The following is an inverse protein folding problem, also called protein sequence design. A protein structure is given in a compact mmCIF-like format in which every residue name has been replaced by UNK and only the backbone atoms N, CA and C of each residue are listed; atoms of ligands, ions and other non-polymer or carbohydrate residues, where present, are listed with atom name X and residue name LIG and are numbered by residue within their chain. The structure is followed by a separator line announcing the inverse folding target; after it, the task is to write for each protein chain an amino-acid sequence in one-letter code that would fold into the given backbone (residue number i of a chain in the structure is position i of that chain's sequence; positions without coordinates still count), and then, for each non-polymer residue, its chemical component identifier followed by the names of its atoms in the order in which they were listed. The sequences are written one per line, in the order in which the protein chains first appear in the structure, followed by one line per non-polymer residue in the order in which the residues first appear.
data_IF_520078609260
#
_entry.id   IF_520078609260
#
_cell.length_a   1.000
_cell.length_b   1.000
_cell.length_c   1.000
_cell.angle_alpha   90.00
_cell.angle_beta   90.00
_cell.angle_gamma   90.00
#
_symmetry.space_group_name_H-M   'P 1'
#
loop_
_entity.id
_entity.type
_entity.pdbx_description
1 polymer ?
#
# COMPACT_ATOMS: atom_id res chain seq x y z
N UNK A 1 28.42 15.11 -2.65
CA UNK A 1 27.00 15.27 -2.62
C UNK A 1 26.48 15.05 -4.21
N UNK A 2 26.54 16.31 -4.50
CA UNK A 2 25.95 16.56 -5.39
C UNK A 2 25.93 16.38 -6.72
N UNK A 3 27.10 15.32 -7.15
CA UNK A 3 27.52 14.12 -8.48
C UNK A 3 26.37 13.12 -8.70
N UNK A 4 26.15 12.94 -6.91
CA UNK A 4 25.63 11.38 -6.41
C UNK A 4 23.96 11.93 -6.51
N UNK A 5 23.83 13.54 -6.36
CA UNK A 5 22.27 14.18 -6.46
C UNK A 5 21.55 13.40 -7.69
N UNK A 6 22.84 14.35 -8.88
CA UNK A 6 23.15 14.73 -10.14
C UNK A 6 22.17 13.73 -11.02
N UNK A 7 23.34 12.81 -10.90
CA UNK A 7 22.91 11.26 -11.39
C UNK A 7 21.54 10.39 -10.95
N UNK A 8 21.09 10.65 -9.45
CA UNK A 8 19.76 10.28 -9.23
C UNK A 8 18.11 11.19 -9.95
N UNK A 9 18.73 12.23 -9.89
CA UNK A 9 17.69 13.52 -10.76
C UNK A 9 17.68 12.88 -11.58
N UNK A 10 18.02 12.88 -12.67
CA UNK A 10 18.43 12.16 -14.00
C UNK A 10 18.16 10.94 -14.35
N UNK A 11 18.01 10.12 -13.64
CA UNK A 11 17.29 8.53 -13.70
C UNK A 11 16.05 8.86 -13.70
N UNK A 12 15.51 9.74 -12.56
CA UNK A 12 14.10 9.71 -12.01
C UNK A 12 13.79 10.76 -13.14
N UNK A 13 14.54 11.47 -13.82
CA UNK A 13 13.83 12.41 -14.60
C UNK A 13 13.62 11.81 -16.06
N UNK A 14 14.58 11.23 -16.41
CA UNK A 14 14.45 10.19 -17.32
C UNK A 14 13.53 9.07 -17.55
N UNK A 15 13.42 8.12 -16.91
CA UNK A 15 12.28 7.33 -16.15
C UNK A 15 10.58 7.64 -16.50
N UNK A 16 10.71 9.40 -15.79
CA UNK A 16 9.35 10.32 -15.96
C UNK A 16 9.45 10.19 -17.30
N UNK A 17 10.06 11.28 -18.00
CA UNK A 17 10.23 11.12 -19.68
C UNK A 17 10.02 9.91 -20.58
N UNK A 18 10.46 8.86 -20.09
CA UNK A 18 10.35 7.66 -21.22
C UNK A 18 8.69 6.81 -20.65
N UNK A 19 8.46 7.19 -19.39
CA UNK A 19 6.70 6.53 -18.84
C UNK A 19 5.89 7.51 -19.62
N UNK A 20 6.42 8.54 -19.60
CA UNK A 20 5.06 9.70 -20.35
C UNK A 20 5.40 9.47 -21.76
N UNK A 21 6.53 8.83 -22.41
CA UNK A 21 6.19 8.67 -23.86
C UNK A 21 4.99 7.44 -24.35
N UNK A 22 5.37 6.67 -23.09
CA UNK A 22 4.95 5.48 -23.30
C UNK A 22 3.05 5.76 -22.83
N UNK A 23 2.97 6.62 -22.50
CA UNK A 23 1.72 6.99 -22.37
C UNK A 23 1.05 6.71 -21.04
N UNK A 24 1.65 5.99 -19.91
CA UNK A 24 1.61 6.03 -18.89
C UNK A 24 0.97 7.14 -17.75
N UNK A 25 1.44 8.60 -18.12
CA UNK A 25 0.66 9.59 -17.52
C UNK A 25 0.46 10.46 -18.24
N UNK A 26 -0.31 9.83 -20.00
CA UNK A 26 -1.00 10.38 -20.52
C UNK A 26 -2.89 10.36 -20.58
N UNK A 27 -2.98 10.67 -21.91
CA UNK A 27 -4.60 10.77 -21.79
C UNK A 27 -4.68 9.63 -21.14
N UNK A 28 -5.94 9.17 -20.86
CA UNK A 28 -6.76 8.12 -20.80
C UNK A 28 -6.90 7.25 -21.63
N UNK A 29 -7.18 7.67 -23.11
CA UNK A 29 -6.93 6.68 -24.09
C UNK A 29 -5.51 6.60 -24.57
N UNK A 30 -4.39 7.19 -24.07
CA UNK A 30 -2.86 6.90 -24.61
C UNK A 30 -2.81 5.49 -23.48
N UNK A 31 -3.44 5.98 -22.27
CA UNK A 31 -2.63 4.19 -21.26
C UNK A 31 -3.78 3.38 -21.60
N UNK A 32 -4.76 3.66 -22.39
CA UNK A 32 -5.62 2.34 -22.92
C UNK A 32 -5.57 1.56 -23.37
N UNK A 33 -4.76 2.37 -24.71
CA UNK A 33 -4.34 1.54 -25.77
C UNK A 33 -2.91 1.16 -25.09
N UNK A 34 -1.79 1.78 -24.44
CA UNK A 34 -0.81 1.01 -24.17
C UNK A 34 -1.17 -0.30 -22.95
N UNK A 35 -2.33 -0.29 -22.23
CA UNK A 35 -2.86 -1.43 -21.46
C UNK A 35 -3.20 -2.55 -22.75
N UNK A 36 -4.08 -2.17 -23.90
CA UNK A 36 -4.57 -3.34 -24.85
C UNK A 36 -2.91 -3.80 -25.71
N UNK A 37 -2.18 -3.10 -25.88
CA UNK A 37 -0.91 -3.77 -26.37
C UNK A 37 -0.03 -4.56 -25.52
N UNK A 38 0.37 -3.63 -24.39
CA UNK A 38 0.53 -4.82 -23.83
C UNK A 38 0.14 -6.39 -23.11
N UNK A 39 -1.06 -6.29 -22.96
CA UNK A 39 -2.02 -7.25 -22.96
C UNK A 39 -2.39 -8.51 -24.44
N UNK A 40 -2.08 -7.78 -25.20
CA UNK A 40 -2.22 -8.39 -26.45
C UNK A 40 -0.99 -9.21 -26.31
N UNK A 41 0.20 -8.29 -26.22
CA UNK A 41 1.74 -9.14 -26.28
C UNK A 41 1.96 -10.01 -25.26
N UNK A 42 1.43 -9.84 -23.76
CA UNK A 42 1.45 -11.06 -22.90
C UNK A 42 -0.06 -12.26 -23.07
N UNK A 43 -0.79 -12.23 -23.90
CA UNK A 43 -1.66 -13.17 -24.38
C UNK A 43 -1.27 -14.52 -24.50
N UNK A 44 -0.22 -14.48 -25.45
CA UNK A 44 0.62 -15.83 -25.94
C UNK A 44 1.06 -16.63 -24.49
N UNK A 45 1.67 -15.98 -23.55
CA UNK A 45 2.42 -16.65 -22.08
C UNK A 45 1.60 -16.76 -21.32
N UNK A 46 0.30 -15.89 -21.41
CA UNK A 46 -0.74 -16.34 -19.95
C UNK A 46 -0.90 -17.24 -20.29
N UNK A 47 -1.14 -17.94 -21.40
CA UNK A 47 -1.97 -19.33 -21.58
C UNK A 47 -1.25 -20.53 -20.63
N UNK A 48 0.10 -20.42 -20.04
CA UNK A 48 0.52 -21.16 -19.72
C UNK A 48 1.01 -20.73 -17.72
N UNK A 49 0.54 -19.38 -17.58
CA UNK A 49 0.55 -19.21 -16.15
C UNK A 49 -0.83 -19.23 -16.06
N UNK A 50 -1.99 -19.48 -16.83
CA UNK A 50 -3.51 -19.46 -16.31
C UNK A 50 -3.37 -21.21 -16.22
N UNK A 51 -2.56 -22.02 -16.57
CA UNK A 51 -2.53 -23.06 -15.75
C UNK A 51 -2.48 -23.14 -14.20
N UNK A 52 -1.39 -22.54 -13.79
CA UNK A 52 -0.81 -22.24 -12.93
C UNK A 52 -1.84 -21.22 -11.62
N UNK A 53 -2.47 -20.47 -12.26
CA UNK A 53 -3.45 -19.25 -11.84
C UNK A 53 -4.31 -18.99 -12.28
N UNK A 54 -5.63 -19.49 -11.83
CA UNK A 54 -6.67 -19.03 -12.90
C UNK A 54 -7.56 -17.49 -12.48
N UNK A 55 -6.89 -16.74 -13.03
CA UNK A 55 -7.08 -15.53 -12.89
C UNK A 55 -7.30 -15.20 -14.72
N UNK A 56 -8.06 -14.49 -14.79
CA UNK A 56 -8.51 -13.84 -16.13
C UNK A 56 -7.90 -12.52 -16.15
N UNK A 57 -7.25 -11.43 -16.99
CA UNK A 57 -6.56 -10.45 -17.23
C UNK A 57 -8.17 -9.80 -17.27
N UNK A 58 -8.32 -8.65 -16.36
CA UNK A 58 -9.67 -7.92 -16.00
C UNK A 58 -9.48 -7.16 -16.81
N UNK A 59 -10.93 -6.76 -17.99
CA UNK A 59 -10.79 -5.76 -18.71
C UNK A 59 -10.72 -4.22 -17.82
N UNK A 60 -10.06 -3.09 -18.34
CA UNK A 60 -9.75 -1.79 -17.48
C UNK A 60 -11.61 -1.69 -17.26
N UNK A 61 -11.86 -1.28 -16.11
CA UNK A 61 -12.64 -0.71 -15.46
C UNK A 61 -13.09 0.76 -16.40
N UNK A 62 -14.44 0.91 -16.66
CA UNK A 62 -14.96 2.34 -17.09
C UNK A 62 -14.47 3.30 -16.44
N UNK A 63 -14.12 4.28 -17.14
CA UNK A 63 -13.29 5.92 -16.37
C UNK A 63 -14.35 5.96 -15.43
N UNK A 64 -15.97 6.10 -15.17
CA UNK A 64 -16.64 6.38 -14.50
C UNK A 64 -16.33 5.67 -12.93
N UNK A 65 -16.03 4.52 -13.18
CA UNK A 65 -15.95 3.43 -11.75
C UNK A 65 -14.38 3.70 -11.48
N UNK A 66 -13.64 3.81 -11.98
CA UNK A 66 -12.08 4.36 -11.51
C UNK A 66 -12.56 5.82 -10.56
N UNK A 67 -12.68 6.36 -11.54
CA UNK A 67 -13.42 7.92 -10.63
C UNK A 67 -14.01 7.63 -9.68
N UNK A 68 -14.87 7.37 -9.70
CA UNK A 68 -16.20 6.82 -8.28
C UNK A 68 -15.00 5.90 -7.36
N UNK A 69 -14.44 4.96 -7.24
CA UNK A 69 -13.20 4.45 -6.41
C UNK A 69 -12.59 5.28 -5.77
N UNK A 70 -11.55 6.01 -6.81
CA UNK A 70 -10.80 7.18 -6.49
C UNK A 70 -11.24 8.19 -5.39
N UNK A 71 -12.38 8.99 -5.70
CA UNK A 71 -13.07 9.68 -5.00
C UNK A 71 -13.61 9.09 -3.52
N UNK A 72 -13.85 7.86 -3.53
CA UNK A 72 -14.62 6.85 -2.27
C UNK A 72 -13.38 6.26 -1.28
N UNK A 73 -12.64 5.94 -2.06
CA UNK A 73 -11.17 5.74 -0.90
C UNK A 73 -10.52 7.09 -0.54
N UNK A 74 -10.15 8.11 -1.19
CA UNK A 74 -9.89 9.44 -1.05
C UNK A 74 -11.12 9.71 0.11
N UNK A 75 -12.16 9.92 0.15
CA UNK A 75 -12.95 10.41 1.08
C UNK A 75 -12.92 9.66 2.99
N UNK A 76 -12.87 8.28 2.39
CA UNK A 76 -12.76 7.28 3.37
C UNK A 76 -11.25 7.51 4.26
N UNK A 77 -10.40 7.57 3.43
CA UNK A 77 -9.17 7.97 3.73
C UNK A 77 -9.16 9.15 4.74
N UNK A 78 -9.75 10.24 4.30
CA UNK A 78 -9.42 11.69 5.32
C UNK A 78 -10.22 10.94 5.95
N UNK A 79 -11.73 10.78 6.29
CA UNK A 79 -12.33 10.15 7.43
C UNK A 79 -11.71 9.42 8.63
N UNK A 80 -11.22 8.50 8.11
CA UNK A 80 -10.16 7.32 8.77
C UNK A 80 -9.25 7.61 9.69
N UNK A 81 -8.48 8.97 9.10
CA UNK A 81 -7.30 9.26 9.66
C UNK A 81 -7.85 10.59 10.48
N UNK A 82 -8.98 11.24 10.35
CA UNK A 82 -8.85 12.17 10.96
C UNK A 82 -10.02 11.51 12.53
N UNK A 83 -10.68 10.62 12.01
CA UNK A 83 -11.31 9.92 13.47
C UNK A 83 -9.92 8.79 14.12
N UNK A 84 -9.23 8.35 13.40
CA UNK A 84 -7.89 7.80 13.99
C UNK A 84 -7.28 9.04 15.31
N UNK A 85 -6.98 10.67 14.56
CA UNK A 85 -6.58 11.23 15.48
C UNK A 85 -7.66 11.67 16.77
N UNK A 86 -8.70 11.50 16.21
CA UNK A 86 -9.77 11.55 17.63
C UNK A 86 -9.92 10.70 18.61
N UNK A 87 -9.55 9.57 18.15
CA UNK A 87 -9.30 8.14 18.98
C UNK A 87 -7.73 8.26 19.53
N UNK A 88 -7.39 8.95 19.02
CA UNK A 88 -5.47 8.78 19.79
C UNK A 88 -5.61 8.78 21.32
N UNK A 89 -6.45 9.78 22.12
CA UNK A 89 -6.46 9.69 23.54
C UNK A 89 -7.01 8.12 24.17
N UNK A 90 -8.20 7.57 23.27
CA UNK A 90 -8.18 6.19 23.58
C UNK A 90 -6.97 5.33 23.38
N UNK A 91 -6.37 5.15 22.67
CA UNK A 91 -5.51 4.15 21.97
C UNK A 91 -4.52 4.70 23.04
N UNK A 92 -3.88 5.65 23.35
CA UNK A 92 -3.23 5.61 24.29
C UNK A 92 -3.06 5.07 25.63
N UNK A 93 -5.03 5.87 25.77
CA UNK A 93 -4.74 5.36 27.53
C UNK A 93 -4.84 3.86 27.50
N UNK A 94 -5.31 3.17 26.95
CA UNK A 94 -5.53 1.49 26.32
C UNK A 94 -3.76 0.29 26.29
N UNK A 95 -2.90 1.82 25.75
CA UNK A 95 -2.09 1.38 25.46
C UNK A 95 -0.88 1.70 27.03
N UNK A 96 -1.12 2.38 27.42
CA UNK A 96 -0.72 2.82 29.12
C UNK A 96 -1.07 2.02 30.20
N UNK A 97 -2.62 1.02 29.68
CA UNK A 97 -3.11 0.38 30.76
C UNK A 97 -2.38 -0.83 30.23
N UNK A 98 -2.25 -1.19 29.12
CA UNK A 98 -1.47 -2.82 28.49
C UNK A 98 0.49 -2.96 29.23
N UNK A 99 0.63 -1.18 28.90
CA UNK A 99 2.06 -1.38 29.36
C UNK A 99 2.19 -1.54 31.22
N UNK A 100 1.34 -1.20 31.94
CA UNK A 100 0.96 -1.00 33.01
C UNK A 100 1.08 -2.45 34.23
N UNK A 101 -0.10 -3.14 33.10
CA UNK A 101 -0.35 -4.09 33.58
C UNK A 101 0.96 -5.82 33.30
N UNK A 102 1.25 -5.15 32.12
CA UNK A 102 2.43 -6.16 31.69
C UNK A 102 3.82 -5.77 32.88
N UNK A 103 4.20 -5.04 32.95
CA UNK A 103 5.16 -4.43 33.92
C UNK A 103 4.81 -5.14 35.60
N UNK A 104 3.78 -4.72 35.73
CA UNK A 104 3.07 -5.84 37.18
C UNK A 104 2.91 -6.67 36.99
N UNK A 105 2.34 -7.51 35.98
CA UNK A 105 2.11 -8.85 36.02
C UNK A 105 4.42 -9.46 35.71
N UNK A 106 4.76 -8.77 35.47
CA UNK A 106 6.31 -8.84 35.28
C UNK A 106 7.12 -8.87 36.60
N UNK A 107 6.56 -8.09 37.18
CA UNK A 107 7.05 -7.74 38.89
C UNK A 107 6.63 -8.96 39.48
N UNK A 108 5.18 -9.52 39.94
CA UNK A 108 4.31 -10.44 40.91
C UNK A 108 5.41 -11.97 40.33
N UNK A 109 5.64 -12.15 38.93
CA UNK A 109 5.86 -13.55 38.55
C UNK A 109 7.18 -14.07 39.19
N UNK A 110 8.59 -12.70 39.84
CA UNK A 110 9.38 -13.40 40.44
C UNK A 110 9.14 -13.43 42.10
N UNK A 111 7.88 -12.76 42.39
CA UNK A 111 7.46 -13.13 43.64
C UNK A 111 6.99 -14.33 44.46
N UNK A 112 6.04 -14.88 42.93
CA UNK A 112 5.10 -16.52 43.44
C UNK A 112 6.19 -17.30 43.04
N UNK A 113 7.34 -17.25 42.92
CA UNK A 113 8.24 -18.19 42.62
C UNK A 113 9.40 -18.31 43.33
N UNK A 114 9.49 -16.91 44.60
CA UNK A 114 10.36 -17.00 45.53
C UNK A 114 9.51 -17.85 46.62
N UNK A 115 7.93 -17.48 46.59
CA UNK A 115 7.15 -18.32 47.81
C UNK A 115 6.69 -19.83 47.30
N UNK A 116 6.73 -20.15 46.01
CA UNK A 116 6.64 -21.63 46.14
C UNK A 116 8.12 -22.42 46.37
N UNK A 117 8.70 -21.76 46.54
CA UNK A 117 10.44 -22.32 46.91
C UNK A 117 10.75 -22.30 48.28
N UNK A 118 9.72 -22.49 49.47
CA UNK A 118 9.45 -21.93 50.80
C UNK A 118 8.57 -23.12 51.37
#
# INVERSE_FOLDING_TARGET
MIFRLAIKTGIVAGTYYYTKQLGVWGTSRQTEKLYNDISKSLQPHIKDAKQKLPFEVPPLPKTGEIRFLAKHYYNEGVKSSIHFIYMLPCHTGRLARKAKDAISGALEAPAEQARSAK
#
